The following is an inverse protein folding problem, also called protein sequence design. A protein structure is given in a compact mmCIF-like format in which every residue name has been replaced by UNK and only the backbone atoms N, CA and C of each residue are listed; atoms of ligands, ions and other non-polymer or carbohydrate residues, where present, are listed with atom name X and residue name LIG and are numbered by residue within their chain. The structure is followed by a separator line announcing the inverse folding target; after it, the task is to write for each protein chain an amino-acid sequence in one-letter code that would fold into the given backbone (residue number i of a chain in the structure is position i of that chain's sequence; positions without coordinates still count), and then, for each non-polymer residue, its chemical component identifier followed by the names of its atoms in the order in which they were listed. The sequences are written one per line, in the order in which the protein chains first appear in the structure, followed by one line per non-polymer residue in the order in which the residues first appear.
data_IF_543234555091
#
_entry.id   IF_543234555091
#
_cell.length_a   1.000
_cell.length_b   1.000
_cell.length_c   1.000
_cell.angle_alpha   90.00
_cell.angle_beta   90.00
_cell.angle_gamma   90.00
#
_symmetry.space_group_name_H-M   'P 1'
#
loop_
_entity.id
_entity.type
_entity.pdbx_description
1 polymer ?
#
# COMPACT_ATOMS: atom_id res chain seq x y z
N UNK A 1 -3.74 -4.33 -32.72
CA UNK A 1 -4.44 -3.37 -31.95
C UNK A 1 -5.60 -3.40 -31.13
N UNK A 2 -6.79 -4.31 -31.17
CA UNK A 2 -7.54 -4.65 -30.15
C UNK A 2 -7.21 -5.03 -28.63
N UNK A 3 -5.77 -5.89 -28.87
CA UNK A 3 -5.96 -6.66 -27.92
C UNK A 3 -4.82 -5.87 -26.62
N UNK A 4 -3.90 -5.09 -27.36
CA UNK A 4 -3.19 -4.28 -26.52
C UNK A 4 -4.03 -2.90 -25.58
N UNK A 5 -5.17 -2.55 -26.36
CA UNK A 5 -6.56 -1.75 -25.59
C UNK A 5 -6.82 -2.51 -24.63
N UNK A 6 -7.26 -3.57 -24.79
CA UNK A 6 -7.87 -4.85 -23.43
C UNK A 6 -6.74 -4.84 -22.46
N UNK A 7 -5.76 -5.16 -22.67
CA UNK A 7 -4.57 -5.29 -21.40
C UNK A 7 -4.05 -3.92 -20.98
N UNK A 8 -4.50 -2.75 -21.48
CA UNK A 8 -4.33 -1.51 -20.63
C UNK A 8 -5.39 -1.35 -20.12
N UNK A 9 -6.47 -1.26 -20.57
CA UNK A 9 -8.06 -1.28 -19.30
C UNK A 9 -7.79 -2.23 -18.33
N UNK A 10 -7.61 -3.37 -18.53
CA UNK A 10 -7.45 -4.37 -17.26
C UNK A 10 -6.72 -3.66 -16.44
N UNK A 11 -5.58 -3.58 -16.76
CA UNK A 11 -4.26 -2.51 -16.20
C UNK A 11 -4.65 -1.88 -15.32
N UNK A 12 -5.65 -0.51 -15.99
CA UNK A 12 -5.91 0.62 -15.64
C UNK A 12 -7.16 -0.06 -14.47
N UNK A 13 -8.53 -0.84 -14.56
CA UNK A 13 -9.21 -1.05 -13.31
C UNK A 13 -8.29 -2.15 -12.28
N UNK A 14 -7.12 -2.70 -12.15
CA UNK A 14 -6.44 -3.32 -10.98
C UNK A 14 -5.81 -1.90 -10.69
N UNK A 15 -5.17 -1.35 -11.41
CA UNK A 15 -4.80 0.21 -10.81
C UNK A 15 -5.64 0.72 -9.65
N UNK A 16 -7.22 0.81 -9.86
CA UNK A 16 -8.14 1.31 -9.27
C UNK A 16 -8.13 0.51 -8.09
N UNK A 17 -8.53 -0.76 -7.78
CA UNK A 17 -8.98 -1.70 -6.76
C UNK A 17 -7.96 -1.95 -6.01
N UNK A 18 -6.76 -1.75 -6.51
CA UNK A 18 -5.72 -2.05 -5.36
C UNK A 18 -5.64 0.02 -4.70
N UNK A 19 -5.91 0.73 -6.10
CA UNK A 19 -5.89 2.20 -4.91
C UNK A 19 -6.98 2.29 -3.91
N UNK A 20 -8.29 1.70 -3.91
CA UNK A 20 -9.71 1.23 -3.32
C UNK A 20 -8.96 0.70 -2.16
N UNK A 21 -8.26 -0.40 -1.95
CA UNK A 21 -8.08 -0.93 -0.84
C UNK A 21 -6.84 -0.55 0.11
N UNK A 22 -5.55 -0.13 -0.66
CA UNK A 22 -4.87 0.72 -0.05
C UNK A 22 -5.21 1.42 0.91
N UNK A 23 -6.48 2.38 0.15
CA UNK A 23 -7.33 3.59 0.90
C UNK A 23 -8.15 3.01 2.17
N UNK A 24 -8.41 2.02 1.88
CA UNK A 24 -9.68 1.44 2.84
C UNK A 24 -8.65 1.08 4.28
N UNK A 25 -7.66 0.60 3.62
CA UNK A 25 -6.83 -0.33 5.31
C UNK A 25 -5.79 1.12 5.84
N UNK A 26 -5.73 2.05 5.34
CA UNK A 26 -5.20 3.18 5.76
C UNK A 26 -6.56 3.79 6.53
N UNK A 27 -7.35 4.22 6.34
CA UNK A 27 -9.19 4.57 6.81
C UNK A 27 -9.36 3.48 8.26
N UNK A 28 -9.08 2.56 7.94
CA UNK A 28 -9.04 1.33 8.97
C UNK A 28 -7.83 1.30 10.38
N UNK A 29 -6.99 1.68 9.33
CA UNK A 29 -5.98 1.73 10.87
C UNK A 29 -5.53 3.15 11.61
N UNK A 30 -5.44 4.70 10.53
CA UNK A 30 -5.44 5.28 11.21
C UNK A 30 -6.65 6.72 11.02
N UNK A 31 -7.34 5.78 10.41
CA UNK A 31 -8.74 6.94 10.28
C UNK A 31 -9.45 7.93 9.23
N UNK A 32 -8.19 8.22 8.73
CA UNK A 32 -7.44 8.34 7.55
C UNK A 32 -6.79 8.34 6.27
N UNK A 33 -7.18 8.68 5.20
CA UNK A 33 -7.15 8.40 4.10
C UNK A 33 -5.84 8.78 3.29
N UNK A 34 -4.94 7.99 2.46
CA UNK A 34 -3.94 9.12 1.49
C UNK A 34 -4.26 10.31 0.86
N UNK A 35 -3.37 10.71 1.06
CA UNK A 35 -3.21 11.97 0.67
C UNK A 35 -3.49 12.29 -1.53
N UNK A 36 -2.26 11.09 -1.78
CA UNK A 36 -2.00 11.08 -3.23
C UNK A 36 -1.31 9.83 -2.99
N UNK A 37 -1.58 8.77 -4.23
CA UNK A 37 -1.01 7.63 -4.92
C UNK A 37 -1.10 7.24 -5.69
N UNK A 38 0.16 6.61 -5.83
CA UNK A 38 0.44 6.05 -7.36
C UNK A 38 0.99 4.67 -7.77
N UNK A 39 -0.29 3.94 -8.59
CA UNK A 39 -0.01 2.61 -8.70
C UNK A 39 0.78 2.12 -9.58
N UNK A 40 1.63 1.77 -9.93
CA UNK A 40 2.56 0.93 -11.20
C UNK A 40 2.33 -0.41 -11.27
N UNK A 41 1.95 -1.40 -12.13
CA UNK A 41 1.71 -2.45 -12.43
C UNK A 41 2.75 -3.06 -13.37
N UNK A 42 3.46 -4.05 -12.87
CA UNK A 42 4.70 -4.83 -14.12
C UNK A 42 4.08 -6.11 -13.54
N UNK A 43 4.91 -6.78 -14.75
CA UNK A 43 3.80 -8.35 -14.61
C UNK A 43 4.31 -9.23 -13.27
N UNK A 44 5.71 -8.84 -12.55
CA UNK A 44 5.83 -9.65 -11.44
C UNK A 44 5.97 -9.03 -10.73
N UNK A 45 5.30 -7.35 -10.39
CA UNK A 45 5.49 -6.38 -9.10
C UNK A 45 4.53 -5.28 -9.43
N UNK A 46 3.74 -5.15 -7.97
CA UNK A 46 3.25 -4.03 -8.38
C UNK A 46 4.05 -2.77 -7.08
N UNK A 47 4.29 -1.72 -7.22
CA UNK A 47 4.75 -0.31 -6.80
C UNK A 47 3.50 0.37 -6.18
N UNK A 48 4.25 0.59 -5.50
CA UNK A 48 2.59 1.67 -4.92
C UNK A 48 3.55 2.86 -4.16
N UNK A 49 3.05 4.25 -4.38
CA UNK A 49 4.09 5.46 -3.91
C UNK A 49 2.96 6.28 -3.07
N UNK A 50 2.58 6.38 -2.01
CA UNK A 50 1.78 7.26 -0.96
C UNK A 50 2.22 8.29 -0.77
N UNK A 51 1.50 9.59 -0.20
CA UNK A 51 1.85 10.62 0.49
C UNK A 51 1.07 10.63 1.44
N UNK A 52 1.02 10.63 3.06
CA UNK A 52 -0.06 10.58 3.94
C UNK A 52 0.39 11.79 5.24
N UNK A 53 -0.88 12.59 5.44
CA UNK A 53 -0.60 13.00 6.74
C UNK A 53 -0.07 12.10 8.63
N UNK A 54 0.79 12.42 8.75
CA UNK A 54 1.17 12.09 10.05
C UNK A 54 0.16 12.38 10.81
N UNK A 55 0.31 10.63 11.44
CA UNK A 55 -0.98 10.75 12.42
C UNK A 55 -0.82 11.67 13.97
N UNK A 56 -1.80 12.82 14.36
CA UNK A 56 -1.59 13.44 15.41
C UNK A 56 -1.03 12.99 16.82
N UNK A 57 -1.49 11.64 16.97
CA UNK A 57 -1.19 10.85 18.25
C UNK A 57 0.05 10.73 18.21
N UNK A 58 1.10 10.19 16.42
CA UNK A 58 2.04 9.72 16.37
C UNK A 58 3.33 10.80 16.58
N UNK A 59 2.88 12.02 16.47
CA UNK A 59 3.08 13.57 16.75
C UNK A 59 3.63 13.64 17.61
N UNK A 60 2.55 13.45 18.52
CA UNK A 60 2.73 14.07 20.14
C UNK A 60 4.02 12.76 20.94
N UNK A 61 3.49 12.13 20.20
CA UNK A 61 4.13 10.51 20.97
C UNK A 61 5.90 11.15 20.69
N UNK A 62 6.10 11.02 19.30
CA UNK A 62 7.36 11.63 18.83
C UNK A 62 8.27 12.50 19.54
N UNK A 63 7.35 14.06 20.51
CA UNK A 63 8.51 14.49 20.95
C UNK A 63 8.59 14.07 22.71
N UNK A 64 7.80 12.83 22.89
CA UNK A 64 8.01 12.61 24.59
C UNK A 64 9.24 11.88 24.16
N UNK A 65 8.94 10.56 23.32
CA UNK A 65 9.55 9.31 23.02
C UNK A 65 9.76 8.88 21.59
N UNK A 66 11.13 9.35 20.85
CA UNK A 66 10.79 8.50 19.83
C UNK A 66 11.19 7.35 19.11
N UNK A 67 11.82 6.55 20.20
CA UNK A 67 12.28 5.63 19.92
C UNK A 67 10.47 4.84 19.88
N UNK A 68 9.97 5.05 20.71
CA UNK A 68 8.84 4.47 21.33
C UNK A 68 7.77 4.47 20.14
N UNK A 69 7.90 5.58 19.31
CA UNK A 69 7.38 6.14 18.27
C UNK A 69 7.67 5.20 17.02
N UNK A 70 8.65 5.15 16.75
CA UNK A 70 9.71 4.28 15.61
C UNK A 70 9.22 2.71 15.73
N UNK A 71 8.91 2.52 17.11
CA UNK A 71 8.26 0.54 17.12
C UNK A 71 6.83 0.69 16.80
N UNK A 72 6.21 1.98 17.04
CA UNK A 72 4.74 2.11 17.00
C UNK A 72 4.37 2.31 15.52
N UNK A 73 5.35 3.04 14.64
CA UNK A 73 5.24 3.08 13.35
C UNK A 73 5.73 1.75 12.69
N UNK A 74 6.80 1.08 13.30
CA UNK A 74 6.71 -0.34 12.85
C UNK A 74 5.22 -1.66 12.35
N UNK A 75 5.24 -1.47 14.14
CA UNK A 75 3.78 -2.36 14.64
C UNK A 75 2.24 -2.17 13.24
N UNK A 76 2.41 -0.52 13.07
CA UNK A 76 1.38 -0.28 12.46
C UNK A 76 1.58 -0.37 10.72
N UNK A 77 3.19 -0.62 9.99
CA UNK A 77 3.27 -0.84 9.13
C UNK A 77 2.98 -2.29 8.61
N UNK A 78 3.56 -3.24 9.66
CA UNK A 78 3.07 -4.25 9.83
C UNK A 78 2.03 -5.25 9.43
N UNK A 79 0.97 -4.39 10.40
CA UNK A 79 -0.70 -4.81 10.36
C UNK A 79 -0.91 -4.11 9.14
N UNK A 80 -0.80 -2.93 8.59
CA UNK A 80 -0.95 -2.38 7.16
C UNK A 80 -0.94 -3.76 6.03
N UNK A 81 0.51 -4.16 6.37
CA UNK A 81 0.94 -5.19 5.06
C UNK A 81 0.46 -6.20 5.00
N UNK A 82 -0.20 -6.74 6.68
CA UNK A 82 -1.09 -7.98 6.59
C UNK A 82 -2.65 -8.11 6.01
N UNK A 83 -3.25 -6.93 6.63
CA UNK A 83 -4.53 -6.26 6.12
C UNK A 83 -4.70 -6.44 4.55
N UNK A 84 -3.74 -5.42 4.11
CA UNK A 84 -3.49 -5.03 2.24
C UNK A 84 -3.51 -6.32 1.48
N UNK A 85 -2.50 -7.21 2.35
CA UNK A 85 -2.31 -8.97 1.38
C UNK A 85 -3.44 -9.71 1.86
N UNK A 86 -4.13 -9.73 3.09
CA UNK A 86 -5.27 -10.24 2.59
C UNK A 86 -6.81 -9.76 1.55
N UNK A 87 -6.73 -8.29 1.52
CA UNK A 87 -7.41 -7.85 0.78
C UNK A 87 -7.00 -8.19 -0.91
N UNK A 88 -5.74 -7.91 -1.32
CA UNK A 88 -5.16 -8.17 -2.04
C UNK A 88 -5.51 -9.98 -2.96
N UNK A 89 -5.25 -10.85 -1.88
CA UNK A 89 -5.71 -12.37 -2.02
C UNK A 89 -7.41 -12.48 -2.22
N UNK A 90 -7.74 -11.84 -1.25
CA UNK A 90 -9.35 -12.60 -1.40
C UNK A 90 -10.21 -11.44 -2.36
N UNK A 91 -10.21 -10.10 -2.13
CA UNK A 91 -11.25 -9.05 -3.08
C UNK A 91 -10.42 -9.56 -4.41
N UNK A 92 -9.51 -9.23 -4.57
CA UNK A 92 -8.45 -8.33 -5.96
C UNK A 92 -8.54 -10.28 -6.72
N UNK A 93 -7.80 -11.04 -6.06
CA UNK A 93 -7.93 -12.60 -6.11
C UNK A 93 -6.24 -12.67 -6.70
N UNK A 94 -5.30 -11.58 -6.38
CA UNK A 94 -4.36 -11.80 -6.52
C UNK A 94 -3.12 -12.72 -5.39
N UNK A 95 -2.57 -14.04 -5.93
CA UNK A 95 -1.50 -14.56 -5.25
C UNK A 95 -0.56 -13.84 -4.75
N UNK A 96 -0.48 -13.20 -3.42
CA UNK A 96 1.16 -12.26 -3.31
C UNK A 96 1.89 -13.32 -2.35
N UNK A 97 3.24 -13.14 -2.73
CA UNK A 97 4.36 -13.99 -1.90
C UNK A 97 4.87 -12.52 -0.98
N UNK A 98 5.04 -11.51 -1.29
CA UNK A 98 5.59 -11.04 -0.15
C UNK A 98 4.85 -9.37 -0.22
N UNK A 99 4.53 -8.69 0.65
CA UNK A 99 4.63 -6.90 0.85
C UNK A 99 5.83 -6.54 1.36
N UNK A 100 6.34 -5.54 0.80
CA UNK A 100 7.61 -4.67 1.42
C UNK A 100 6.70 -3.48 1.21
N UNK A 101 6.77 -2.66 2.64
CA UNK A 101 6.19 -0.93 2.74
C UNK A 101 7.41 -0.29 3.86
N UNK A 102 7.71 0.62 3.44
CA UNK A 102 8.66 1.73 4.44
C UNK A 102 8.14 2.76 4.27
N UNK A 103 7.79 3.53 5.03
CA UNK A 103 7.62 4.92 5.81
C UNK A 103 8.45 5.57 6.58
N UNK A 104 8.58 7.16 5.63
CA UNK A 104 9.54 8.25 6.21
C UNK A 104 8.43 9.28 6.88
N UNK A 105 8.34 9.08 8.39
CA UNK A 105 7.55 10.13 9.17
C UNK A 105 7.86 11.59 8.67
N UNK A 106 9.02 11.99 8.07
CA UNK A 106 9.50 13.12 8.02
C UNK A 106 8.84 13.65 6.68
N UNK A 107 8.50 13.09 5.74
CA UNK A 107 8.10 13.69 4.61
C UNK A 107 6.81 13.14 4.38
N UNK A 108 6.44 12.16 5.27
CA UNK A 108 5.17 11.30 5.31
C UNK A 108 5.01 10.61 3.83
N UNK A 109 5.94 10.39 3.36
CA UNK A 109 6.33 9.32 2.21
C UNK A 109 6.23 8.19 2.45
N UNK A 110 5.26 7.38 1.51
CA UNK A 110 5.80 5.94 1.87
C UNK A 110 6.04 4.92 0.36
N UNK A 111 6.29 4.37 0.04
CA UNK A 111 6.73 3.02 -0.82
C UNK A 111 6.69 1.60 -0.08
N UNK A 112 5.85 1.16 -1.20
CA UNK A 112 5.47 -0.20 -0.90
C UNK A 112 5.45 -0.88 -2.60
N UNK A 113 5.97 -2.21 -2.38
CA UNK A 113 6.82 -2.85 -3.49
C UNK A 113 5.83 -4.33 -3.32
N UNK A 114 4.51 -4.89 -3.42
CA UNK A 114 4.24 -6.21 -3.52
C UNK A 114 4.82 -7.11 -4.39
N UNK A 115 5.24 -7.92 -4.47
CA UNK A 115 6.37 -9.61 -5.11
C UNK A 115 4.89 -10.62 -5.52
N UNK A 116 4.19 -10.30 -6.43
CA UNK A 116 3.49 -11.97 -6.86
C UNK A 116 3.73 -13.59 -7.41
N UNK A 117 3.32 -14.39 -7.00
CA UNK A 117 3.50 -15.56 -7.43
C UNK A 117 3.81 -15.40 -9.06
N UNK A 118 4.53 -16.17 -9.42
CA UNK A 118 5.09 -16.57 -11.27
C UNK A 118 3.63 -16.86 -11.98
N UNK A 119 3.64 -15.58 -12.93
CA UNK A 119 2.49 -15.88 -14.05
C UNK A 119 0.75 -15.48 -13.57
N UNK A 120 1.23 -14.26 -12.11
CA UNK A 120 0.15 -14.21 -11.79
C UNK A 120 -0.90 -12.80 -12.85
N UNK A 121 0.35 -12.11 -13.26
CA UNK A 121 -0.69 -11.09 -14.27
C UNK A 121 0.27 -11.14 -15.31
N UNK A 122 0.64 -12.60 -16.12
CA UNK A 122 1.13 -12.81 -17.33
C UNK A 122 0.47 -13.35 -18.63
#
# INVERSE_FOLDING_TARGET
MKDKSLLTEQRQSLKKDIARIYNEVNKEIFQTGVIQLRVEVTDEKILIFGLHKRDPALQILEKVDGALTMWADSLLIDEFKKRFKYKMETIVGLNVFSVLKDYDPSTGSACMTIILKKNELA
#
